data_IF_737291078887
#
_entry.id   IF_737291078887
#
_cell.length_a   1.000
_cell.length_b   1.000
_cell.length_c   1.000
_cell.angle_alpha   90.00
_cell.angle_beta   90.00
_cell.angle_gamma   90.00
#
_symmetry.space_group_name_H-M   'P 1'
#
loop_
_entity.id
_entity.type
_entity.pdbx_description
1 polymer ?
#
# COMPACT_ATOMS: atom_id res chain seq x y z
N UNK A 1 -21.72 -1.88 25.90
CA UNK A 1 -20.18 -2.92 26.62
C UNK A 1 -19.62 -2.94 25.74
N UNK A 2 -18.29 -2.34 26.35
CA UNK A 2 -17.53 -2.29 25.43
C UNK A 2 -16.88 -4.05 24.55
N UNK A 3 -16.71 -3.71 23.58
CA UNK A 3 -16.69 -5.60 22.61
C UNK A 3 -15.32 -5.77 22.45
N UNK A 4 -14.50 -4.84 22.45
CA UNK A 4 -12.64 -4.86 22.28
C UNK A 4 -12.28 -3.86 22.31
N UNK A 5 -10.83 -3.76 21.66
CA UNK A 5 -10.18 -2.39 20.78
C UNK A 5 -9.97 -2.37 19.90
N UNK A 6 -10.41 -1.83 18.95
CA UNK A 6 -9.55 -1.32 17.66
C UNK A 6 -8.65 -0.55 17.14
N UNK A 7 -7.47 -1.89 16.76
CA UNK A 7 -5.86 -0.86 16.50
C UNK A 7 -5.53 -0.51 15.40
N UNK A 8 -5.52 1.51 15.24
CA UNK A 8 -4.69 1.59 13.84
C UNK A 8 -3.41 1.33 13.15
N UNK A 9 -2.64 1.66 14.60
CA UNK A 9 -1.18 1.80 14.03
C UNK A 9 -0.57 2.05 15.62
N UNK A 10 0.73 1.28 15.60
CA UNK A 10 1.97 1.26 16.13
C UNK A 10 2.57 2.37 16.26
N UNK A 11 3.54 3.41 16.94
CA UNK A 11 4.41 4.45 17.21
C UNK A 11 5.31 4.04 17.72
N UNK A 12 6.61 4.87 17.46
CA UNK A 12 7.64 4.52 18.36
C UNK A 12 7.60 5.77 19.50
N UNK A 13 7.18 7.07 18.90
CA UNK A 13 6.54 7.91 19.85
C UNK A 13 6.08 7.44 20.97
N UNK A 14 6.04 8.45 22.23
CA UNK A 14 4.85 8.45 22.96
C UNK A 14 3.73 9.58 22.34
N UNK A 15 2.51 9.20 22.04
CA UNK A 15 1.92 10.27 22.06
C UNK A 15 0.94 10.48 23.21
N UNK A 16 0.71 11.74 23.56
CA UNK A 16 0.17 12.19 24.53
C UNK A 16 -1.39 11.80 24.70
N UNK A 17 -1.72 11.15 26.15
CA UNK A 17 -3.20 11.08 26.10
C UNK A 17 -4.34 12.09 25.64
N UNK A 18 -3.98 13.42 26.14
CA UNK A 18 -4.62 15.20 25.91
C UNK A 18 -4.82 15.19 24.00
N UNK A 19 -4.15 14.11 23.70
CA UNK A 19 -4.60 14.30 21.78
C UNK A 19 -5.90 13.54 21.83
N UNK A 20 -6.54 14.17 21.28
CA UNK A 20 -7.86 13.07 21.10
C UNK A 20 -8.34 13.45 19.48
N UNK A 21 -8.16 12.41 18.67
CA UNK A 21 -8.74 12.45 17.64
C UNK A 21 -10.11 11.26 17.47
N UNK A 22 -11.27 11.66 16.15
CA UNK A 22 -12.35 10.70 15.91
C UNK A 22 -12.25 9.73 14.83
N UNK A 23 -12.35 8.46 15.35
CA UNK A 23 -12.14 7.62 14.83
C UNK A 23 -13.71 7.06 13.93
N UNK A 24 -13.01 5.49 14.21
CA UNK A 24 -14.29 4.67 13.20
C UNK A 24 -15.85 4.53 14.36
N UNK A 25 -16.65 4.88 13.68
CA UNK A 25 -17.96 4.99 14.44
C UNK A 25 -18.22 6.15 15.37
N UNK A 26 -17.46 7.38 15.32
CA UNK A 26 -17.48 8.57 16.13
C UNK A 26 -16.53 8.35 17.20
N UNK A 27 -16.37 6.85 17.87
CA UNK A 27 -15.39 6.13 18.88
C UNK A 27 -13.95 7.39 19.00
N UNK A 28 -13.61 8.14 20.38
CA UNK A 28 -12.70 8.41 20.56
C UNK A 28 -11.36 7.74 20.65
N UNK A 29 -10.41 8.07 19.82
CA UNK A 29 -9.29 7.44 19.80
C UNK A 29 -8.21 7.75 20.61
N UNK A 30 -7.61 6.90 21.30
CA UNK A 30 -6.55 7.08 22.39
C UNK A 30 -5.51 6.59 22.41
N UNK A 31 -4.74 6.25 23.13
CA UNK A 31 -3.24 6.01 22.79
C UNK A 31 -2.78 5.06 24.23
N UNK A 32 -2.38 4.50 24.56
CA UNK A 32 -1.82 3.29 24.76
C UNK A 32 -0.50 3.08 25.05
N UNK A 33 0.46 2.94 26.05
CA UNK A 33 2.01 3.44 26.14
C UNK A 33 2.33 1.37 26.91
N UNK A 34 3.03 0.78 25.42
CA UNK A 34 3.41 -0.43 26.11
C UNK A 34 5.17 -1.37 25.92
N UNK A 35 5.53 -0.82 26.68
CA UNK A 35 6.83 -1.27 26.58
C UNK A 35 7.93 -0.19 25.59
N UNK A 36 6.98 1.19 25.45
CA UNK A 36 8.16 1.98 24.81
C UNK A 36 7.56 2.17 23.74
N UNK A 37 6.26 1.79 23.02
CA UNK A 37 5.48 2.00 21.81
C UNK A 37 4.29 2.46 22.46
N UNK A 38 3.61 3.27 21.58
CA UNK A 38 2.43 3.84 21.41
C UNK A 38 1.20 3.07 20.54
N UNK A 39 0.24 2.31 20.92
CA UNK A 39 -0.92 1.55 20.65
C UNK A 39 -1.85 2.72 20.55
N UNK A 40 -1.92 2.98 19.10
CA UNK A 40 -2.89 3.92 18.59
C UNK A 40 -4.29 3.00 18.48
N UNK A 41 -5.70 3.37 19.31
CA UNK A 41 -6.65 2.26 19.34
C UNK A 41 -8.23 3.03 19.53
N UNK A 42 -9.03 2.44 19.44
CA UNK A 42 -10.43 3.00 19.75
C UNK A 42 -11.09 1.66 20.36
N UNK A 43 -12.50 2.33 21.63
CA UNK A 43 -13.06 1.37 21.47
C UNK A 43 -14.32 0.93 20.59
N UNK A 44 -14.72 -0.41 20.78
CA UNK A 44 -15.72 -0.49 20.23
C UNK A 44 -16.63 -1.52 20.39
N UNK A 45 -17.93 -1.51 19.60
CA UNK A 45 -19.39 -2.15 19.88
C UNK A 45 -19.43 -3.21 19.38
N UNK A 46 -18.44 -3.68 17.81
CA UNK A 46 -18.62 -4.70 17.21
C UNK A 46 -17.41 -5.21 17.28
N UNK A 47 -17.86 -6.99 17.20
CA UNK A 47 -16.56 -7.66 17.27
C UNK A 47 -15.64 -7.90 15.46
N UNK A 48 -16.28 -7.26 15.09
CA UNK A 48 -15.73 -7.36 13.55
C UNK A 48 -16.15 -6.36 12.66
N UNK A 49 -15.48 -5.56 11.93
CA UNK A 49 -15.83 -4.31 10.71
C UNK A 49 -15.49 -5.52 9.60
N UNK A 50 -16.49 -5.21 8.77
CA UNK A 50 -16.54 -5.26 7.65
C UNK A 50 -15.68 -4.03 6.35
N UNK A 51 -14.63 -4.50 5.83
CA UNK A 51 -14.07 -3.66 5.04
C UNK A 51 -14.66 -3.12 4.15
N UNK A 52 -15.64 -1.97 4.25
CA UNK A 52 -16.63 -0.95 3.84
C UNK A 52 -15.69 0.38 3.56
N UNK A 53 -15.79 0.81 2.27
CA UNK A 53 -15.10 2.33 1.74
C UNK A 53 -14.82 3.06 2.65
N UNK A 54 -16.20 3.44 3.49
CA UNK A 54 -16.19 4.43 4.90
C UNK A 54 -15.15 4.59 5.63
N UNK A 55 -15.16 2.71 6.49
CA UNK A 55 -14.19 2.00 7.36
C UNK A 55 -12.90 2.35 7.05
N UNK A 56 -12.68 1.73 6.00
CA UNK A 56 -11.10 2.42 5.05
C UNK A 56 -10.34 3.61 5.43
N UNK A 57 -11.56 4.35 4.90
CA UNK A 57 -10.78 5.86 5.13
C UNK A 57 -10.81 6.50 6.31
N UNK A 58 -11.67 6.18 6.80
CA UNK A 58 -11.53 6.46 8.14
C UNK A 58 -10.23 6.01 9.05
N UNK A 59 -10.14 4.70 8.91
CA UNK A 59 -8.89 4.38 9.13
C UNK A 59 -7.63 5.16 9.06
N UNK A 60 -7.66 5.73 7.72
CA UNK A 60 -6.52 6.12 7.38
C UNK A 60 -5.97 7.08 7.91
N UNK A 61 -7.20 7.98 8.18
CA UNK A 61 -7.59 9.23 8.25
C UNK A 61 -7.08 9.60 9.91
N UNK A 62 -7.08 8.43 10.69
CA UNK A 62 -6.79 8.50 11.69
C UNK A 62 -5.11 8.16 11.51
N UNK A 63 -4.62 7.71 10.77
CA UNK A 63 -3.12 7.70 11.00
C UNK A 63 -2.81 8.79 10.26
N UNK A 64 -3.24 9.50 9.29
CA UNK A 64 -2.79 10.46 8.53
C UNK A 64 -2.59 12.11 9.76
N UNK A 65 -3.93 12.25 10.29
CA UNK A 65 -4.02 12.94 11.32
C UNK A 65 -3.12 13.12 12.54
N UNK A 66 -2.68 11.85 12.80
CA UNK A 66 -1.82 11.38 14.09
C UNK A 66 -0.25 12.44 12.89
N UNK A 67 0.25 11.70 12.15
CA UNK A 67 1.42 12.25 11.28
C UNK A 67 1.17 13.60 10.96
N UNK A 68 0.16 14.27 11.11
CA UNK A 68 0.04 16.19 10.79
C UNK A 68 0.71 16.28 12.02
N UNK A 69 -0.06 16.07 12.82
CA UNK A 69 0.44 16.53 14.52
C UNK A 69 1.94 15.99 14.92
N UNK A 70 2.63 15.34 13.92
CA UNK A 70 3.99 15.22 14.63
C UNK A 70 4.38 13.78 14.38
N UNK A 71 4.01 12.87 15.04
CA UNK A 71 4.17 11.79 14.70
C UNK A 71 4.10 10.84 13.15
N UNK A 72 5.55 10.77 12.94
CA UNK A 72 5.65 10.04 11.33
C UNK A 72 6.34 8.83 11.37
N UNK A 73 6.69 8.34 12.51
CA UNK A 73 7.50 7.25 12.78
C UNK A 73 6.56 5.71 12.85
N UNK A 74 5.62 5.89 11.85
CA UNK A 74 4.50 4.64 12.71
C UNK A 74 4.80 3.11 11.80
N UNK A 75 4.09 1.90 12.13
CA UNK A 75 3.69 0.92 11.85
C UNK A 75 1.88 0.69 11.56
N UNK A 76 1.70 1.05 10.32
CA UNK A 76 0.03 0.93 10.28
C UNK A 76 -0.59 -0.23 10.08
N UNK A 77 -1.10 -0.27 10.82
CA UNK A 77 -1.89 -2.56 11.16
C UNK A 77 -2.67 -2.36 9.96
N UNK A 78 -2.74 -3.37 9.88
CA UNK A 78 -3.77 -3.81 8.76
C UNK A 78 -5.55 -3.63 9.25
N UNK A 79 -6.63 -2.97 8.69
CA UNK A 79 -7.84 -2.96 9.04
C UNK A 79 -8.56 -4.01 9.25
N UNK A 80 -9.14 -3.51 10.22
CA UNK A 80 -9.96 -4.97 10.88
C UNK A 80 -9.42 -5.47 12.23
N UNK A 81 -8.36 -5.11 12.51
CA UNK A 81 -7.25 -5.80 13.61
C UNK A 81 -8.17 -5.39 15.21
N UNK A 82 -9.21 -6.23 15.96
CA UNK A 82 -9.96 -6.07 17.02
C UNK A 82 -9.11 -6.79 17.81
N UNK A 83 -8.97 -6.83 19.31
CA UNK A 83 -8.36 -6.98 20.32
C UNK A 83 -9.29 -6.95 21.65
N UNK A 84 -9.27 -8.09 22.13
CA UNK A 84 -10.42 -8.17 23.30
C UNK A 84 -9.83 -7.83 24.43
N UNK A 85 -7.95 -7.31 25.15
CA UNK A 85 -7.58 -7.36 26.04
C UNK A 85 -6.42 -6.34 25.55
N UNK A 86 -5.34 -5.82 26.36
CA UNK A 86 -3.74 -5.63 26.30
C UNK A 86 -3.08 -7.02 26.26
N UNK A 87 -3.12 -7.70 27.36
CA UNK A 87 -2.62 -8.72 27.66
C UNK A 87 -2.55 -9.54 26.14
N UNK A 88 -3.15 -10.14 25.40
CA UNK A 88 -2.96 -10.27 23.60
C UNK A 88 -2.37 -9.65 23.18
N UNK A 89 -1.84 -8.38 23.20
CA UNK A 89 -1.22 -7.81 22.34
C UNK A 89 0.21 -7.69 22.69
N UNK A 90 0.55 -8.06 24.35
CA UNK A 90 1.28 -8.02 24.43
C UNK A 90 1.89 -9.38 24.57
N UNK A 91 1.52 -10.51 24.61
CA UNK A 91 1.80 -11.39 24.50
C UNK A 91 2.26 -12.19 23.21
N UNK A 92 1.09 -11.75 22.02
CA UNK A 92 1.32 -11.88 20.83
C UNK A 92 2.37 -11.16 19.71
N UNK A 93 2.36 -9.92 20.19
CA UNK A 93 2.90 -8.78 19.12
C UNK A 93 3.97 -8.20 20.03
N UNK A 94 4.11 -7.89 21.60
CA UNK A 94 5.34 -7.35 22.07
C UNK A 94 6.34 -8.77 22.54
N UNK A 95 5.98 -9.21 22.72
CA UNK A 95 6.96 -10.50 23.37
C UNK A 95 7.84 -10.98 22.22
N UNK A 96 6.89 -11.35 21.12
CA UNK A 96 7.85 -12.40 19.79
C UNK A 96 8.59 -11.31 19.03
N UNK A 97 8.09 -9.93 18.93
CA UNK A 97 8.65 -9.41 17.80
C UNK A 97 9.04 -7.67 18.17
N UNK A 98 9.04 -7.45 19.47
CA UNK A 98 9.69 -6.43 20.18
C UNK A 98 11.33 -5.59 19.94
N UNK A 99 12.40 -6.71 19.53
CA UNK A 99 13.02 -6.09 18.62
C UNK A 99 12.96 -5.88 17.46
N UNK A 100 12.48 -6.53 16.77
CA UNK A 100 11.89 -6.42 15.14
C UNK A 100 11.33 -5.00 15.11
N UNK A 101 10.73 -4.31 15.97
CA UNK A 101 9.74 -3.41 16.28
C UNK A 101 10.94 -2.18 16.24
N UNK A 102 11.58 -2.18 17.10
CA UNK A 102 12.66 -1.34 17.57
C UNK A 102 14.01 -1.51 16.18
N UNK A 103 13.87 -1.86 15.44
CA UNK A 103 15.39 -2.10 14.46
C UNK A 103 14.19 -1.69 13.07
N UNK A 104 12.54 -1.93 12.97
CA UNK A 104 11.80 -1.02 11.65
C UNK A 104 12.07 0.16 12.32
N UNK A 105 11.85 0.46 13.56
CA UNK A 105 11.44 1.77 13.49
C UNK A 105 12.43 2.82 13.42
N UNK A 106 13.73 1.91 13.97
CA UNK A 106 14.99 2.82 13.59
C UNK A 106 15.21 3.09 11.84
N UNK A 107 15.07 1.97 10.90
CA UNK A 107 14.68 2.22 9.94
C UNK A 107 13.66 3.49 9.25
N UNK A 108 12.80 3.19 9.98
CA UNK A 108 11.92 4.12 9.57
C UNK A 108 11.77 5.56 9.77
N UNK A 109 12.60 6.19 11.30
CA UNK A 109 12.84 7.34 11.59
C UNK A 109 13.65 8.18 10.69
N UNK A 110 12.74 9.60 10.45
CA UNK A 110 13.08 10.57 9.86
C UNK A 110 12.69 10.01 8.15
N UNK A 111 12.36 9.07 7.93
CA UNK A 111 11.87 8.83 5.96
C UNK A 111 10.17 9.12 5.85
N UNK A 112 9.51 9.25 4.87
CA UNK A 112 8.67 9.42 5.00
C UNK A 112 8.00 8.22 3.35
N UNK A 113 6.82 7.84 3.01
CA UNK A 113 6.84 6.87 2.09
C UNK A 113 6.05 7.70 1.03
N UNK A 114 6.75 7.65 -0.15
CA UNK A 114 6.06 8.51 -1.85
C UNK A 114 5.82 7.11 -1.99
N UNK A 115 5.07 7.57 -2.84
CA UNK A 115 4.11 6.36 -4.08
C UNK A 115 3.76 7.05 -5.53
N UNK A 116 4.82 6.29 -6.61
CA UNK A 116 4.17 7.21 -7.98
C UNK A 116 3.55 5.99 -8.73
N UNK A 117 2.61 6.37 -9.51
CA UNK A 117 2.05 5.24 -10.35
C UNK A 117 2.18 6.07 -11.54
N UNK A 118 2.43 5.48 -12.58
CA UNK A 118 2.23 6.24 -14.05
C UNK A 118 1.52 5.05 -14.75
N UNK A 119 0.50 5.68 -15.62
CA UNK A 119 -0.67 5.24 -16.08
C UNK A 119 -0.38 5.84 -17.72
N UNK A 120 -0.73 5.13 -18.60
CA UNK A 120 -0.44 5.35 -20.20
C UNK A 120 -1.79 4.78 -20.69
N UNK A 121 -2.11 4.95 -22.17
CA UNK A 121 -2.94 4.29 -23.08
C UNK A 121 -1.99 3.20 -23.59
N UNK A 122 -2.97 2.39 -23.53
CA UNK A 122 -2.13 0.99 -23.81
C UNK A 122 -2.67 0.96 -25.75
N UNK A 123 -4.21 1.50 -25.99
CA UNK A 123 -4.12 1.57 -27.31
C UNK A 123 -3.06 2.39 -28.09
N UNK A 124 -2.65 3.54 -27.53
CA UNK A 124 -2.19 4.88 -28.34
C UNK A 124 -0.52 4.33 -28.42
N UNK A 125 -0.12 3.68 -27.13
CA UNK A 125 1.27 3.39 -27.28
C UNK A 125 1.59 1.70 -27.54
N UNK A 126 0.56 1.18 -28.24
CA UNK A 126 0.32 -0.08 -29.38
C UNK A 126 0.59 0.87 -31.02
N UNK A 127 -0.25 1.48 -31.09
CA UNK A 127 -0.07 2.33 -32.25
C UNK A 127 1.20 2.98 -32.36
N UNK A 128 2.08 3.70 -31.93
CA UNK A 128 3.17 4.07 -31.74
C UNK A 128 4.26 3.24 -31.91
N UNK A 129 3.78 1.99 -31.55
CA UNK A 129 5.04 1.06 -31.69
C UNK A 129 4.68 0.25 -33.00
N UNK A 130 3.81 0.13 -33.60
CA UNK A 130 3.32 -0.85 -34.54
C UNK A 130 4.14 0.68 -35.68
N UNK A 131 4.07 2.00 -35.41
CA UNK A 131 4.48 2.88 -36.50
C UNK A 131 6.41 3.11 -36.49
N UNK A 132 6.44 2.41 -35.43
CA UNK A 132 8.31 2.93 -35.22
C UNK A 132 8.86 1.53 -35.63
N UNK A 133 7.80 0.31 -35.48
CA UNK A 133 8.42 -1.15 -36.03
C UNK A 133 7.79 -1.59 -37.40
N UNK A 134 7.98 -0.87 -38.22
CA UNK A 134 7.80 -1.33 -39.47
C UNK A 134 7.58 -2.95 -40.04
N UNK A 135 8.43 -3.63 -39.30
CA UNK A 135 8.37 -5.23 -39.22
C UNK A 135 7.64 -5.99 -38.70
N UNK A 136 7.26 -5.85 -37.75
CA UNK A 136 6.28 -5.84 -36.87
C UNK A 136 4.65 -5.35 -37.46
N UNK A 137 4.70 -4.07 -38.33
CA UNK A 137 3.32 -4.13 -38.78
C UNK A 137 3.48 -4.28 -40.25
N UNK A 138 4.06 -4.96 -41.16
CA UNK A 138 3.90 -5.69 -41.97
C UNK A 138 3.52 -6.87 -42.27
N UNK A 139 4.42 -7.56 -40.45
CA UNK A 139 3.64 -8.85 -40.64
C UNK A 139 2.79 -9.20 -40.04
N UNK A 140 2.00 -8.00 -39.26
CA UNK A 140 0.71 -8.29 -38.85
C UNK A 140 0.01 -7.61 -40.41
N UNK A 141 0.40 -7.11 -40.79
CA UNK A 141 -0.35 -6.73 -41.83
C UNK A 141 -0.45 -7.63 -42.90
N UNK A 142 0.29 -8.52 -43.56
CA UNK A 142 0.73 -9.57 -44.41
C UNK A 142 0.00 -11.12 -43.61
N UNK A 143 -0.51 -10.76 -42.28
CA UNK A 143 -1.24 -12.15 -41.69
C UNK A 143 -2.84 -11.85 -41.61
N UNK A 144 -3.57 -10.49 -42.06
CA UNK A 144 -4.85 -10.00 -42.54
C UNK A 144 -5.13 -10.62 -43.75
N UNK A 145 -6.47 -11.64 -43.84
CA UNK A 145 -6.77 -12.42 -44.70
C UNK A 145 -6.16 -13.48 -45.01
N UNK A 146 -5.49 -14.10 -44.63
CA UNK A 146 -4.73 -15.36 -44.66
C UNK A 146 -5.21 -16.33 -43.55
N UNK A 147 -5.41 -17.82 -43.47
CA UNK A 147 -5.85 -18.64 -42.08
C UNK A 147 -4.19 -18.90 -41.68
N UNK A 148 -4.35 -18.44 -40.79
CA UNK A 148 -3.27 -18.27 -39.50
C UNK A 148 -3.55 -19.72 -38.98
N UNK A 149 -1.78 -20.42 -38.88
CA UNK A 149 -1.54 -21.25 -37.49
C UNK A 149 -1.70 -20.42 -36.16
N UNK A 150 -2.50 -21.55 -35.02
CA UNK A 150 -2.50 -21.05 -33.61
C UNK A 150 -1.12 -20.62 -33.67
N UNK A 151 0.20 -20.92 -33.87
CA UNK A 151 1.26 -20.87 -33.17
C UNK A 151 2.13 -19.04 -34.12
N UNK A 152 1.51 -18.79 -35.08
CA UNK A 152 1.72 -17.74 -35.72
C UNK A 152 1.33 -16.32 -35.19
N UNK A 153 0.17 -16.84 -34.59
CA UNK A 153 -0.77 -15.80 -33.49
C UNK A 153 -0.23 -15.19 -32.45
N UNK A 154 0.35 -16.62 -31.90
CA UNK A 154 1.10 -16.79 -30.59
C UNK A 154 1.98 -16.14 -30.79
N UNK A 155 3.05 -16.53 -31.38
CA UNK A 155 4.29 -15.76 -32.36
C UNK A 155 4.48 -14.44 -32.12
N UNK A 156 2.96 -13.63 -33.14
CA UNK A 156 2.79 -12.02 -33.44
C UNK A 156 2.74 -11.54 -31.93
N UNK A 157 1.46 -12.10 -30.98
CA UNK A 157 1.61 -11.54 -29.81
C UNK A 157 2.37 -11.47 -29.12
N UNK A 158 3.11 -12.02 -29.00
CA UNK A 158 4.73 -12.49 -27.74
C UNK A 158 5.75 -11.04 -28.62
N UNK A 159 5.74 -11.27 -29.80
CA UNK A 159 6.19 -9.50 -30.31
C UNK A 159 6.09 -8.63 -29.90
N UNK A 160 5.26 -8.53 -29.93
CA UNK A 160 4.50 -7.05 -29.88
C UNK A 160 3.97 -7.30 -27.96
N UNK A 161 3.87 -8.13 -27.40
CA UNK A 161 4.29 -7.94 -25.41
C UNK A 161 5.68 -7.71 -25.49
N UNK A 162 6.59 -8.11 -25.94
CA UNK A 162 7.92 -7.79 -26.08
C UNK A 162 8.16 -6.69 -26.36
N UNK A 163 8.12 -5.93 -26.81
CA UNK A 163 8.25 -4.73 -27.68
C UNK A 163 7.80 -3.32 -26.26
N UNK A 164 6.23 -3.60 -26.01
CA UNK A 164 5.81 -2.91 -25.19
C UNK A 164 6.49 -3.17 -23.62
N UNK A 165 6.75 -4.25 -23.46
CA UNK A 165 7.80 -4.40 -22.24
C UNK A 165 9.05 -3.47 -22.07
N UNK A 166 9.19 -3.25 -23.11
CA UNK A 166 10.72 -2.98 -23.56
C UNK A 166 10.34 -1.17 -23.59
N UNK A 167 9.58 -0.49 -23.90
CA UNK A 167 9.04 0.70 -23.62
C UNK A 167 8.88 1.25 -22.49
N UNK A 168 7.96 -0.33 -21.85
CA UNK A 168 7.96 -0.02 -20.51
C UNK A 168 8.99 -0.15 -19.43
N UNK A 169 9.91 -1.09 -19.63
CA UNK A 169 10.80 -0.68 -18.98
C UNK A 169 12.11 0.64 -18.96
N UNK A 170 12.45 1.14 -20.48
CA UNK A 170 12.69 2.42 -20.33
C UNK A 170 12.54 3.78 -20.27
N UNK A 171 10.62 3.36 -19.98
CA UNK A 171 10.08 4.90 -18.59
C UNK A 171 10.65 4.89 -17.86
N UNK A 172 10.13 3.09 -17.18
CA UNK A 172 10.54 2.87 -15.34
C UNK A 172 12.31 3.39 -15.28
N UNK A 173 13.10 2.98 -16.00
CA UNK A 173 14.49 3.20 -15.95
C UNK A 173 14.87 4.65 -15.88
N UNK A 174 14.22 5.64 -16.53
CA UNK A 174 14.45 6.69 -16.14
C UNK A 174 13.57 7.21 -14.56
N UNK A 175 12.67 7.02 -14.27
CA UNK A 175 12.43 6.99 -13.32
C UNK A 175 13.31 6.53 -12.26
N UNK A 176 13.93 5.49 -12.17
CA UNK A 176 15.01 4.73 -11.64
C UNK A 176 16.53 5.62 -11.55
N UNK A 177 16.49 5.99 -12.15
CA UNK A 177 17.54 6.93 -12.62
C UNK A 177 17.74 8.13 -11.92
N UNK A 178 16.80 8.96 -11.84
CA UNK A 178 16.36 10.12 -11.16
C UNK A 178 16.17 10.32 -10.09
N UNK A 179 15.49 9.13 -9.47
CA UNK A 179 14.85 9.17 -8.24
C UNK A 179 15.53 8.31 -6.76
N UNK A 180 16.16 7.20 -7.34
CA UNK A 180 16.92 6.10 -6.40
C UNK A 180 18.11 6.64 -5.98
N UNK A 181 18.24 8.08 -5.96
CA UNK A 181 19.69 8.50 -5.76
C UNK A 181 19.97 8.30 -3.91
#
# INVERSE_FOLDING_TARGET
MATGLYLYGIFADQIPDEMVWEGIDHELVHSEVIEGFSFLYSVVHKEKYLASRRYLICHEKVLENVMEAGFRTLLPLRFGLVVKTWETVIEQLIIPYQNQLKDLFTKLSGKREVSIKIFWDSSSELKRILECDQELKKQRDDMLGKTLTMEEIIYIGQRIENSLYQCKQEIVQVFRDQLNH
#
